data_IF_969320529789
#
_entry.id   IF_969320529789
#
_cell.length_a   1.000
_cell.length_b   1.000
_cell.length_c   1.000
_cell.angle_alpha   90.00
_cell.angle_beta   90.00
_cell.angle_gamma   90.00
#
_symmetry.space_group_name_H-M   'P 1'
#
loop_
_entity.id
_entity.type
_entity.pdbx_description
1 polymer ?
#
# COMPACT_ATOMS: atom_id res chain seq x y z
N UNK A 1 -11.72 -13.71 -9.15
CA UNK A 1 -11.60 -14.34 -8.55
C UNK A 1 -10.76 -15.25 -8.75
N UNK A 2 -11.57 -16.35 -9.47
CA UNK A 2 -11.15 -17.79 -10.14
C UNK A 2 -9.25 -17.60 -10.67
N UNK A 3 -8.98 -16.46 -12.13
CA UNK A 3 -7.86 -16.34 -12.40
C UNK A 3 -6.87 -16.21 -11.26
N UNK A 4 -7.23 -14.51 -10.64
CA UNK A 4 -6.27 -14.03 -9.66
C UNK A 4 -5.84 -15.29 -8.86
N UNK A 5 -6.49 -16.68 -8.79
CA UNK A 5 -6.20 -17.40 -7.72
C UNK A 5 -5.01 -18.40 -8.39
N UNK A 6 -5.20 -18.48 -9.76
CA UNK A 6 -4.70 -19.64 -10.52
C UNK A 6 -3.09 -18.61 -10.45
N UNK A 7 -3.34 -17.86 -10.81
CA UNK A 7 -2.02 -16.97 -11.20
C UNK A 7 -1.16 -16.94 -9.71
N UNK A 8 -1.87 -16.77 -8.77
CA UNK A 8 -1.00 -17.04 -7.26
C UNK A 8 -0.50 -18.17 -7.11
N UNK A 9 -1.27 -19.28 -7.28
CA UNK A 9 -0.60 -20.65 -7.63
C UNK A 9 0.79 -20.98 -7.82
N UNK A 10 0.38 -20.81 -9.55
CA UNK A 10 1.68 -20.67 -10.31
C UNK A 10 2.79 -19.68 -9.99
N UNK A 11 2.56 -18.62 -9.66
CA UNK A 11 3.91 -17.83 -9.08
C UNK A 11 4.50 -18.69 -7.82
N UNK A 12 3.73 -19.02 -6.83
CA UNK A 12 3.98 -19.75 -5.68
C UNK A 12 5.05 -20.88 -6.00
N UNK A 13 4.34 -21.82 -6.81
CA UNK A 13 5.03 -22.81 -7.66
C UNK A 13 6.57 -22.35 -8.47
N UNK A 14 6.31 -21.31 -8.97
CA UNK A 14 7.91 -20.88 -9.30
C UNK A 14 8.45 -20.93 -8.21
N UNK A 15 7.88 -19.33 -7.25
CA UNK A 15 9.07 -18.87 -6.10
C UNK A 15 9.22 -20.37 -5.51
N UNK A 16 8.66 -21.34 -5.24
CA UNK A 16 9.18 -23.14 -4.70
C UNK A 16 10.43 -23.55 -5.20
N UNK A 17 10.21 -23.73 -6.94
CA UNK A 17 11.18 -24.05 -7.87
C UNK A 17 12.97 -23.11 -7.83
N UNK A 18 12.61 -22.38 -6.43
CA UNK A 18 13.64 -21.31 -7.22
C UNK A 18 14.07 -20.31 -7.84
N UNK A 19 12.92 -20.26 -8.80
CA UNK A 19 13.11 -19.57 -10.20
C UNK A 19 13.08 -18.00 -9.50
N UNK A 20 14.59 -17.95 -10.38
CA UNK A 20 15.33 -16.39 -10.43
C UNK A 20 14.40 -15.49 -10.89
N UNK A 21 14.13 -15.59 -11.86
CA UNK A 21 13.71 -14.30 -12.75
C UNK A 21 12.04 -14.26 -12.05
N UNK A 22 11.12 -15.04 -11.30
CA UNK A 22 10.08 -14.95 -10.82
C UNK A 22 10.12 -13.85 -9.20
N UNK A 23 11.46 -14.67 -9.04
CA UNK A 23 11.69 -13.88 -7.67
C UNK A 23 12.25 -12.30 -7.63
N UNK A 24 12.84 -11.98 -8.57
CA UNK A 24 13.39 -10.57 -9.06
C UNK A 24 12.19 -9.66 -9.79
N UNK A 25 10.97 -10.34 -10.56
CA UNK A 25 10.06 -10.32 -10.73
C UNK A 25 8.83 -9.11 -9.09
N UNK A 26 8.86 -10.45 -8.33
CA UNK A 26 8.31 -9.50 -7.33
C UNK A 26 9.18 -9.24 -6.14
N UNK A 27 10.29 -9.27 -6.41
CA UNK A 27 10.91 -7.75 -5.81
C UNK A 27 11.03 -7.19 -6.21
N UNK A 28 11.27 -6.41 -7.21
CA UNK A 28 10.65 -5.21 -8.24
C UNK A 28 9.39 -4.86 -8.09
N UNK A 29 8.54 -5.34 -7.88
CA UNK A 29 6.94 -5.21 -7.66
C UNK A 29 6.55 -4.62 -6.23
N UNK A 30 7.42 -5.39 -5.08
CA UNK A 30 7.03 -5.12 -3.99
C UNK A 30 8.33 -4.29 -2.82
N UNK A 31 9.49 -4.60 -3.09
CA UNK A 31 10.28 -4.04 -2.09
C UNK A 31 10.17 -2.30 -2.01
N UNK A 32 9.81 -1.31 -2.99
CA UNK A 32 9.54 0.07 -2.51
C UNK A 32 8.48 0.34 -1.43
N UNK A 33 7.28 -0.49 -1.58
CA UNK A 33 6.38 -0.44 -0.98
C UNK A 33 6.17 -1.13 0.66
N UNK A 34 7.59 -2.04 0.70
CA UNK A 34 8.02 -2.89 2.21
C UNK A 34 9.08 -1.77 3.01
N UNK A 35 9.78 -1.08 2.02
CA UNK A 35 10.47 0.03 2.64
C UNK A 35 9.76 1.22 3.15
N UNK A 36 8.25 1.41 2.46
CA UNK A 36 7.65 2.01 3.14
C UNK A 36 7.02 1.68 4.26
N UNK A 37 6.47 0.63 4.13
CA UNK A 37 6.23 0.06 5.51
C UNK A 37 6.51 0.33 6.58
N UNK A 38 8.34 -0.08 6.28
CA UNK A 38 9.36 -0.56 7.54
C UNK A 38 9.91 0.92 7.80
N UNK A 39 9.45 1.92 7.57
CA UNK A 39 9.38 3.32 7.73
C UNK A 39 8.38 4.14 8.33
N UNK A 40 7.62 3.40 8.97
CA UNK A 40 6.09 3.42 9.96
C UNK A 40 6.96 3.41 11.28
N UNK A 41 7.83 2.35 11.32
CA UNK A 41 8.28 1.69 12.68
C UNK A 41 9.75 2.17 13.19
N UNK A 42 10.78 2.19 11.78
CA UNK A 42 11.74 2.92 12.06
C UNK A 42 12.48 4.44 12.00
N UNK A 43 13.58 4.33 12.85
CA UNK A 43 14.02 6.18 12.69
C UNK A 43 14.47 6.52 10.64
N UNK A 44 14.81 5.99 10.51
CA UNK A 44 15.87 6.41 9.09
C UNK A 44 15.53 5.02 7.89
N UNK A 45 15.57 5.90 7.03
CA UNK A 45 15.52 5.12 5.49
C UNK A 45 16.58 4.14 5.14
N UNK A 46 17.66 3.96 5.71
CA UNK A 46 18.79 2.89 5.78
C UNK A 46 18.38 2.00 6.81
N UNK A 47 17.74 1.91 8.10
CA UNK A 47 17.23 0.76 8.56
C UNK A 47 16.03 0.12 7.84
N UNK A 48 15.01 1.08 6.91
CA UNK A 48 13.92 0.29 6.89
C UNK A 48 14.43 -0.06 5.69
N UNK A 49 15.52 -0.23 5.00
CA UNK A 49 16.60 -0.72 3.71
C UNK A 49 16.17 -1.93 4.42
N UNK A 50 17.47 -1.95 5.32
CA UNK A 50 17.74 -3.49 6.39
C UNK A 50 16.57 -4.23 6.41
N UNK A 51 15.51 -3.30 6.71
CA UNK A 51 14.65 -4.30 7.73
C UNK A 51 13.92 -4.85 6.36
N UNK A 52 14.01 -4.64 4.92
CA UNK A 52 13.18 -4.77 3.92
C UNK A 52 14.04 -6.17 3.35
N UNK A 53 15.08 -5.91 3.26
CA UNK A 53 15.99 -6.98 3.22
C UNK A 53 15.72 -8.23 4.06
N UNK A 54 15.92 -8.02 5.44
CA UNK A 54 16.32 -8.91 6.10
C UNK A 54 14.27 -9.45 5.87
N UNK A 55 13.47 -9.03 5.70
CA UNK A 55 12.02 -9.69 4.71
C UNK A 55 12.24 -10.13 4.07
N UNK A 56 12.85 -10.33 2.90
CA UNK A 56 12.80 -10.88 1.74
C UNK A 56 13.67 -12.17 1.99
N UNK A 57 14.70 -12.25 3.19
CA UNK A 57 14.95 -13.21 3.22
C UNK A 57 14.41 -14.47 3.83
N UNK A 58 13.41 -13.92 4.68
CA UNK A 58 12.63 -14.67 5.85
C UNK A 58 11.09 -15.12 4.78
N UNK A 59 10.55 -13.99 3.80
CA UNK A 59 9.94 -14.51 2.60
C UNK A 59 10.67 -15.83 1.98
N UNK A 60 11.75 -15.92 1.79
CA UNK A 60 12.62 -16.98 0.46
C UNK A 60 12.74 -18.35 1.89
N UNK A 61 12.98 -18.46 3.41
CA UNK A 61 13.22 -19.21 4.03
C UNK A 61 11.21 -19.60 3.99
N UNK A 62 10.91 -19.10 4.38
CA UNK A 62 9.25 -19.65 5.00
C UNK A 62 8.27 -19.81 3.54
N UNK A 63 8.40 -19.44 2.32
CA UNK A 63 7.88 -19.70 1.19
C UNK A 63 7.48 -21.33 1.16
N UNK A 64 8.67 -22.37 1.64
CA UNK A 64 7.87 -23.78 1.41
C UNK A 64 7.14 -23.85 2.65
N UNK A 65 6.90 -23.38 4.03
CA UNK A 65 5.92 -23.77 5.07
C UNK A 65 4.79 -22.55 4.64
N UNK A 66 4.73 -22.04 3.46
CA UNK A 66 3.62 -21.21 3.06
C UNK A 66 2.06 -21.73 3.14
N UNK A 67 1.38 -22.23 3.71
CA UNK A 67 0.26 -23.20 3.69
C UNK A 67 -1.30 -22.18 3.21
N UNK A 68 -1.46 -20.81 2.28
CA UNK A 68 -1.86 -20.16 1.64
C UNK A 68 -3.36 -19.63 2.86
N UNK A 69 -3.15 -20.05 3.63
CA UNK A 69 -4.37 -19.26 5.13
C UNK A 69 -4.38 -17.63 4.33
N UNK A 70 -3.43 -16.75 3.73
CA UNK A 70 -4.00 -15.83 3.55
C UNK A 70 -3.02 -15.82 2.07
N UNK A 71 -3.15 -14.30 1.36
CA UNK A 71 -2.75 -13.98 -0.10
C UNK A 71 -1.75 -14.28 0.29
N UNK A 72 -0.71 -14.22 -0.80
CA UNK A 72 0.97 -14.56 -0.61
C UNK A 72 1.26 -13.23 -0.30
N UNK A 73 0.87 -11.92 -1.01
CA UNK A 73 0.88 -10.36 -0.50
C UNK A 73 0.80 -10.04 0.42
N UNK A 74 -0.54 -10.97 1.42
CA UNK A 74 -0.84 -10.50 2.57
C UNK A 74 -0.10 -11.25 3.63
N UNK A 75 0.32 -12.33 3.73
CA UNK A 75 1.61 -12.79 4.22
C UNK A 75 3.19 -11.97 4.09
N UNK A 76 3.52 -11.87 2.78
CA UNK A 76 4.97 -11.06 2.46
C UNK A 76 4.48 -9.65 3.35
N UNK A 77 3.52 -8.99 3.11
CA UNK A 77 3.47 -7.30 4.12
C UNK A 77 3.28 -7.96 5.60
N UNK A 78 2.57 -9.09 5.75
CA UNK A 78 2.88 -9.10 8.05
C UNK A 78 4.38 -9.46 7.89
N UNK A 79 5.04 -10.53 7.57
CA UNK A 79 6.70 -10.37 7.76
C UNK A 79 7.61 -9.10 7.86
N UNK A 80 7.15 -8.50 7.23
CA UNK A 80 7.51 -7.00 6.78
C UNK A 80 7.63 -6.42 8.27
N UNK A 81 6.09 -6.11 8.48
CA UNK A 81 5.75 -5.43 9.32
C UNK A 81 6.31 -6.18 10.55
N UNK A 82 5.99 -7.26 10.78
CA UNK A 82 6.66 -8.00 12.29
C UNK A 82 8.15 -7.61 12.55
N UNK A 83 9.05 -7.59 11.23
CA UNK A 83 10.21 -7.01 11.49
C UNK A 83 10.43 -5.79 11.68
N UNK A 84 9.68 -5.06 11.30
CA UNK A 84 9.89 -3.34 11.06
C UNK A 84 9.47 -3.18 12.74
N UNK A 85 8.84 -3.70 13.24
CA UNK A 85 7.78 -3.55 14.79
C UNK A 85 9.14 -3.84 15.46
N UNK A 86 9.32 -5.33 15.80
CA UNK A 86 10.59 -5.68 16.43
C UNK A 86 12.32 -4.80 16.67
N UNK A 87 12.27 -4.44 15.38
CA UNK A 87 13.14 -3.75 14.93
C UNK A 87 13.12 -2.14 15.63
N UNK A 88 11.97 -1.32 15.60
CA UNK A 88 11.87 -0.36 16.13
C UNK A 88 11.85 -0.09 17.67
N UNK A 89 10.69 -1.31 18.21
CA UNK A 89 11.11 -1.65 19.66
C UNK A 89 12.71 -1.45 20.18
N UNK A 90 13.31 -2.37 19.49
CA UNK A 90 14.70 -2.22 19.85
C UNK A 90 15.47 -0.61 19.58
N UNK A 91 14.76 -0.21 18.97
CA UNK A 91 15.44 1.38 18.59
C UNK A 91 14.77 2.80 19.39
N UNK A 92 13.95 2.27 20.69
CA UNK A 92 13.07 3.09 21.66
C UNK A 92 12.08 4.25 21.07
N UNK A 93 11.87 3.90 19.87
CA UNK A 93 10.84 5.44 18.67
C UNK A 93 9.71 4.48 18.38
N UNK A 94 8.90 3.74 18.98
CA UNK A 94 7.87 4.04 18.34
C UNK A 94 7.27 4.95 18.38
N UNK A 95 6.48 5.80 17.71
CA UNK A 95 5.22 6.71 18.02
C UNK A 95 4.33 5.74 17.91
N UNK A 96 3.07 5.76 18.75
CA UNK A 96 1.91 4.64 18.91
C UNK A 96 1.07 6.11 17.68
N UNK A 97 0.60 4.81 17.04
CA UNK A 97 -0.56 4.97 15.71
C UNK A 97 -1.72 6.18 16.04
N UNK A 98 -1.71 5.91 17.83
CA UNK A 98 -3.15 6.75 18.10
C UNK A 98 -2.49 7.86 18.87
N UNK A 99 -1.25 8.54 18.51
CA UNK A 99 -1.08 9.97 19.17
C UNK A 99 -1.34 10.79 17.89
N UNK A 100 -1.99 10.46 16.96
CA UNK A 100 -2.18 11.82 15.93
C UNK A 100 -3.68 12.33 16.19
N UNK A 101 -3.58 13.87 16.27
CA UNK A 101 -4.42 14.48 16.24
C UNK A 101 -5.10 14.53 15.07
N UNK A 102 -6.49 14.93 15.23
CA UNK A 102 -6.92 14.76 14.09
C UNK A 102 -7.02 16.36 13.25
N UNK A 103 -6.53 16.32 12.22
CA UNK A 103 -6.51 16.97 10.67
C UNK A 103 -7.42 17.59 10.82
N UNK A 104 -8.01 18.09 10.07
CA UNK A 104 -9.48 19.04 9.97
C UNK A 104 -9.51 18.21 8.72
N UNK A 105 -10.76 17.73 8.16
CA UNK A 105 -11.27 16.96 7.01
C UNK A 105 -11.18 18.54 5.93
N UNK A 106 -10.52 17.79 5.19
CA UNK A 106 -10.47 18.84 3.84
C UNK A 106 -10.98 18.55 2.62
N UNK A 107 -12.05 17.67 2.79
CA UNK A 107 -13.50 17.31 2.05
C UNK A 107 -14.75 16.75 2.89
N UNK A 108 -15.96 17.78 2.47
CA UNK A 108 -17.22 16.88 2.91
C UNK A 108 -17.15 15.38 3.18
N UNK A 109 -17.79 15.00 4.53
CA UNK A 109 -18.29 13.49 4.47
C UNK A 109 -18.89 12.98 3.32
N UNK A 110 -20.06 14.03 2.95
CA UNK A 110 -21.29 13.73 2.57
C UNK A 110 -21.07 13.11 0.85
N UNK A 111 -19.48 12.82 0.34
CA UNK A 111 -19.64 12.74 -0.93
C UNK A 111 -18.94 11.37 -0.59
N UNK A 112 -18.91 10.92 0.43
CA UNK A 112 -18.55 9.10 0.31
C UNK A 112 -19.90 8.38 0.79
N UNK A 113 -20.29 6.95 0.11
CA UNK A 113 -20.62 6.27 1.23
C UNK A 113 -20.45 5.62 2.06
N UNK A 114 -21.47 5.10 3.00
CA UNK A 114 -20.97 4.05 4.12
C UNK A 114 -19.79 3.09 4.09
N UNK A 115 -19.69 2.78 2.81
CA UNK A 115 -18.06 1.59 2.46
C UNK A 115 -17.17 2.46 1.97
N UNK A 116 -17.10 3.99 2.20
CA UNK A 116 -15.51 4.99 2.09
C UNK A 116 -15.80 5.11 0.52
N UNK A 117 -16.41 4.42 -0.38
CA UNK A 117 -16.04 4.80 -2.20
C UNK A 117 -17.37 5.97 -2.31
N UNK A 118 -16.67 6.52 -3.21
CA UNK A 118 -17.82 7.72 -4.29
C UNK A 118 -18.87 7.50 -4.36
N UNK A 119 -19.52 8.56 -3.80
CA UNK A 119 -21.20 8.64 -4.25
C UNK A 119 -21.23 8.89 -5.13
N UNK A 120 -20.28 9.63 -6.00
CA UNK A 120 -20.17 9.90 -7.56
C UNK A 120 -19.11 9.46 -8.41
N UNK A 121 -18.47 8.81 -8.79
CA UNK A 121 -17.78 8.30 -9.61
C UNK A 121 -17.66 9.10 -10.48
N UNK A 122 -15.96 9.52 -10.56
CA UNK A 122 -15.33 10.42 -11.86
C UNK A 122 -16.23 9.35 -13.62
N UNK A 123 -16.56 10.50 -14.30
CA UNK A 123 -16.93 10.01 -15.46
C UNK A 123 -15.67 8.75 -16.24
N UNK A 124 -16.71 7.65 -16.28
CA UNK A 124 -15.93 6.49 -17.24
C UNK A 124 -15.23 7.08 -18.26
N UNK A 125 -13.71 7.00 -18.08
CA UNK A 125 -12.67 7.47 -19.19
C UNK A 125 -13.41 6.09 -21.01
N UNK A 126 -13.50 7.18 -21.61
CA UNK A 126 -14.02 6.26 -22.95
C UNK A 126 -12.53 5.93 -23.79
N UNK A 127 -12.93 5.16 -24.95
CA UNK A 127 -12.46 4.63 -26.05
C UNK A 127 -10.76 5.20 -25.98
N UNK A 128 -9.95 4.22 -26.21
CA UNK A 128 -7.97 4.66 -26.30
C UNK A 128 -7.73 5.16 -27.76
N UNK A 129 -7.15 6.27 -27.46
CA UNK A 129 -6.52 7.20 -28.09
C UNK A 129 -4.74 7.33 -27.40
N UNK A 130 -4.29 7.82 -28.64
CA UNK A 130 -3.00 7.89 -28.52
C UNK A 130 -2.54 9.29 -27.26
N UNK A 131 -3.68 10.08 -27.75
CA UNK A 131 -3.03 11.33 -26.80
C UNK A 131 -4.03 10.90 -25.23
N UNK A 132 -4.93 10.43 -25.40
CA UNK A 132 -5.57 9.83 -23.79
C UNK A 132 -4.73 8.64 -23.15
N UNK A 133 -3.84 8.22 -23.80
CA UNK A 133 -2.76 7.78 -22.99
C UNK A 133 -1.67 8.24 -22.39
N UNK A 134 -1.11 9.26 -23.33
CA UNK A 134 -0.27 10.69 -22.46
C UNK A 134 -1.25 10.55 -21.41
N UNK A 135 -2.30 11.28 -21.73
CA UNK A 135 -2.82 12.18 -20.48
C UNK A 135 -3.01 10.86 -19.29
N UNK A 136 -3.44 9.76 -19.53
CA UNK A 136 -3.37 8.62 -18.18
C UNK A 136 -1.93 8.42 -17.71
N UNK A 137 -0.99 8.93 -18.76
CA UNK A 137 0.91 8.65 -18.14
C UNK A 137 0.77 9.70 -17.19
N UNK A 138 0.50 10.83 -17.44
CA UNK A 138 1.04 12.11 -17.18
C UNK A 138 -0.13 11.95 -15.56
N UNK A 139 -1.25 11.82 -15.83
CA UNK A 139 -1.91 11.66 -14.30
C UNK A 139 -1.48 10.59 -13.31
N UNK A 140 -0.93 9.77 -14.22
CA UNK A 140 -0.54 8.53 -13.38
C UNK A 140 0.74 8.95 -12.30
N UNK A 141 2.08 10.02 -13.04
CA UNK A 141 2.77 10.58 -12.46
C UNK A 141 2.79 11.59 -11.79
N UNK A 142 1.63 12.71 -12.01
CA UNK A 142 1.10 13.23 -11.00
C UNK A 142 0.59 12.54 -9.86
N UNK A 143 -0.41 11.33 -9.82
CA UNK A 143 -0.63 10.95 -8.70
C UNK A 143 0.14 10.04 -7.96
N UNK A 144 1.10 9.52 -8.62
CA UNK A 144 2.71 9.00 -7.74
C UNK A 144 3.34 9.91 -7.12
N UNK A 145 3.51 11.44 -7.53
CA UNK A 145 3.96 12.50 -6.85
C UNK A 145 3.45 13.18 -5.57
N UNK A 146 1.88 13.13 -5.89
CA UNK A 146 0.80 13.39 -4.49
C UNK A 146 1.04 11.87 -3.58
N UNK A 147 0.73 10.86 -3.75
CA UNK A 147 1.01 10.04 -2.89
C UNK A 147 2.43 9.77 -2.18
N UNK A 148 3.92 10.75 -2.56
CA UNK A 148 4.50 10.80 -2.28
C UNK A 148 4.41 11.82 -1.12
N UNK A 149 3.87 12.91 -1.15
CA UNK A 149 3.55 13.98 -0.24
C UNK A 149 2.37 13.83 1.06
N UNK A 150 1.80 12.97 0.87
CA UNK A 150 0.91 12.18 1.70
C UNK A 150 1.90 12.45 3.08
N UNK A 151 0.91 12.72 4.05
CA UNK A 151 1.81 11.96 5.65
C UNK A 151 1.66 10.96 5.59
N UNK A 152 2.68 9.97 6.33
CA UNK A 152 3.42 8.50 6.19
C UNK A 152 2.12 7.77 6.27
N UNK A 153 1.44 7.89 7.36
CA UNK A 153 0.01 7.00 7.94
C UNK A 153 -0.99 7.23 6.50
N UNK A 154 -1.36 8.12 6.54
CA UNK A 154 -2.14 7.75 5.00
C UNK A 154 -1.50 7.25 3.87
N UNK A 155 -0.44 7.57 3.57
CA UNK A 155 0.25 6.85 2.10
C UNK A 155 0.61 5.49 2.69
N UNK A 156 0.76 5.03 3.72
CA UNK A 156 0.61 3.97 3.49
C UNK A 156 -0.34 2.66 3.67
N UNK A 157 -1.33 3.69 4.10
CA UNK A 157 -2.94 3.11 3.82
C UNK A 157 -3.40 2.98 2.56
N UNK A 158 -3.59 4.04 2.06
CA UNK A 158 -3.45 4.09 0.51
C UNK A 158 -3.20 3.14 -0.28
N UNK A 159 -1.62 2.79 0.02
CA UNK A 159 -0.98 1.96 -0.73
C UNK A 159 -0.99 0.53 -0.21
N UNK A 160 -1.83 0.43 0.72
CA UNK A 160 -1.75 -0.92 0.89
C UNK A 160 -3.13 -1.41 0.51
N UNK A 161 -4.39 -0.52 0.43
CA UNK A 161 -5.84 -0.75 0.05
C UNK A 161 -5.92 -0.41 -1.44
N UNK A 162 -5.51 0.51 -1.90
CA UNK A 162 -5.81 1.26 -3.59
C UNK A 162 -4.98 0.42 -4.69
N UNK A 163 -3.25 0.35 -3.83
CA UNK A 163 -1.99 -0.14 -5.01
C UNK A 163 -2.46 -1.38 -4.98
N UNK A 164 -2.30 -1.85 -4.02
CA UNK A 164 -1.63 -3.18 -3.62
C UNK A 164 -3.25 -3.90 -3.76
N UNK A 165 -4.47 -3.64 -2.79
CA UNK A 165 -5.69 -4.35 -2.89
C UNK A 165 -6.02 -5.17 -1.81
N UNK A 166 -5.01 -5.02 -0.29
CA UNK A 166 -5.36 -5.33 0.94
C UNK A 166 -6.84 -5.08 0.96
N UNK A 167 -7.15 -6.10 1.71
CA UNK A 167 -8.51 -6.04 2.21
C UNK A 167 -8.42 -5.44 3.73
N UNK A 168 -9.71 -4.11 4.07
CA UNK A 168 -9.64 -3.96 5.80
C UNK A 168 -9.01 -4.64 6.57
N UNK A 169 -9.32 -5.16 6.77
CA UNK A 169 -9.37 -6.38 8.23
C UNK A 169 -7.80 -6.47 8.10
N UNK A 170 -6.86 -6.64 6.85
CA UNK A 170 -5.75 -7.36 6.54
C UNK A 170 -4.94 -5.94 6.64
N UNK A 171 -5.20 -5.07 6.15
CA UNK A 171 -4.49 -3.83 6.70
C UNK A 171 -4.51 -2.97 8.06
N UNK A 172 -5.38 -3.42 8.79
CA UNK A 172 -5.61 -3.05 10.18
C UNK A 172 -4.36 -3.92 10.97
N UNK A 173 -4.77 -5.42 10.50
CA UNK A 173 -3.69 -6.48 11.22
C UNK A 173 -2.20 -5.96 11.21
N UNK A 174 -1.81 -5.58 9.58
CA UNK A 174 -0.71 -5.48 9.07
C UNK A 174 0.06 -3.90 9.95
N UNK A 175 -0.95 -3.07 9.93
CA UNK A 175 -0.88 -1.58 10.61
C UNK A 175 -0.65 -1.51 12.24
N UNK A 176 -1.30 -2.49 12.87
CA UNK A 176 -2.06 -2.61 14.17
C UNK A 176 -3.02 -1.43 14.29
N UNK A 177 -3.90 -1.24 13.45
CA UNK A 177 -4.83 -0.06 13.94
C UNK A 177 -6.07 -0.51 13.97
N UNK A 178 -6.67 0.27 14.49
CA UNK A 178 -8.18 -0.07 14.58
C UNK A 178 -8.85 -0.08 13.06
N UNK A 179 -10.10 -0.49 12.89
CA UNK A 179 -10.99 -0.42 11.55
C UNK A 179 -11.77 1.46 11.60
N UNK A 180 -11.82 1.75 12.45
CA UNK A 180 -12.44 3.31 12.37
C UNK A 180 -11.36 4.20 12.37
N UNK A 181 -10.32 4.13 12.64
CA UNK A 181 -9.16 4.46 12.24
C UNK A 181 -8.43 4.57 10.71
N UNK A 182 -8.88 2.89 10.15
CA UNK A 182 -7.90 2.71 8.91
C UNK A 182 -8.53 3.78 8.09
N UNK A 183 -10.06 3.24 8.24
CA UNK A 183 -11.37 4.26 7.27
C UNK A 183 -10.64 5.67 7.53
N UNK A 184 -10.55 6.56 8.38
CA UNK A 184 -10.49 7.87 8.63
C UNK A 184 -9.09 8.01 7.56
N UNK A 185 -7.88 7.48 7.55
CA UNK A 185 -6.93 7.58 7.44
C UNK A 185 -7.11 7.58 5.86
N UNK A 186 -7.80 6.42 5.30
CA UNK A 186 -7.76 6.26 3.78
C UNK A 186 -8.39 7.23 3.02
N UNK A 187 -9.71 7.89 4.06
CA UNK A 187 -10.72 8.67 3.52
C UNK A 187 -9.87 10.18 3.39
N UNK A 188 -9.26 10.34 4.11
CA UNK A 188 -8.26 11.76 4.25
C UNK A 188 -7.09 11.71 3.27
N UNK A 189 -6.61 10.73 2.85
CA UNK A 189 -5.35 10.26 1.86
C UNK A 189 -6.40 10.11 0.21
N UNK A 190 -7.13 9.85 0.33
CA UNK A 190 -8.29 10.11 -1.31
C UNK A 190 -8.78 11.46 -1.23
N UNK A 191 -9.19 11.66 -0.17
CA UNK A 191 -9.92 13.47 -0.36
C UNK A 191 -8.38 14.37 -0.84
N UNK A 192 -7.27 14.42 0.00
CA UNK A 192 -6.36 14.80 -0.70
C UNK A 192 -5.94 14.91 -1.90
N UNK A 193 -5.74 13.35 -2.52
CA UNK A 193 -5.34 13.16 -3.89
C UNK A 193 -6.27 13.42 -4.65
N UNK A 194 -7.49 13.80 -4.54
CA UNK A 194 -8.71 14.07 -5.25
C UNK A 194 -8.57 15.75 -5.47
N UNK A 195 -7.99 16.28 -4.24
CA UNK A 195 -8.05 17.82 -4.57
C UNK A 195 -6.96 18.28 -5.38
N UNK A 196 -5.49 17.71 -5.12
CA UNK A 196 -4.66 17.69 -6.06
C UNK A 196 -4.78 16.90 -7.63
N UNK A 197 -5.56 16.35 -7.91
CA UNK A 197 -5.99 16.02 -9.26
C UNK A 197 -6.91 16.94 -9.85
N UNK A 198 -7.95 17.65 -8.74
CA UNK A 198 -8.84 18.50 -9.29
C UNK A 198 -8.10 19.82 -9.86
N UNK A 199 -7.06 20.41 -8.72
CA UNK A 199 -5.74 21.72 -8.94
C UNK A 199 -5.22 21.55 -10.06
N UNK A 200 -4.80 20.26 -10.90
CA UNK A 200 -4.16 20.34 -11.60
C UNK A 200 -4.91 20.16 -13.13
N UNK A 201 -6.19 19.89 -13.04
CA UNK A 201 -6.63 19.83 -14.14
C UNK A 201 -7.22 21.65 -14.52
N UNK A 202 -7.79 22.20 -13.71
CA UNK A 202 -8.04 23.84 -13.41
C UNK A 202 -7.05 24.02 -14.31
N UNK A 203 -5.39 23.98 -13.92
CA UNK A 203 -4.09 24.75 -14.63
C UNK A 203 -3.97 24.44 -16.13
N UNK A 204 -4.60 23.42 -16.76
CA UNK A 204 -4.23 22.96 -18.01
C UNK A 204 -5.45 23.24 -19.04
#
# INVERSE_FOLDING_TARGET
MAEAATDERELLSKLRARDGAAFRALVNRYHASFVRVARTFVASDAIAQEVAQEAWLKIIEGLDAFEGRSSLKTWMFTIVSNRARTRGVRETRSVPWSSIEPDDPTVEPTRFDERGMWSRPPAAWGEDSPERAAMRAQSLDLLAGEIERLPEQQRLVVTLRDIHGLEAEEVCNILEVSETNQRVLLHRARARLRAAIEAAHDRS
#
